data_IF_058473204085
#
_entry.id   IF_058473204085
#
_cell.length_a   1.000
_cell.length_b   1.000
_cell.length_c   1.000
_cell.angle_alpha   90.00
_cell.angle_beta   90.00
_cell.angle_gamma   90.00
#
_symmetry.space_group_name_H-M   'P 1'
#
loop_
_entity.id
_entity.type
_entity.pdbx_description
1 polymer ?
#
# COMPACT_ATOMS: atom_id res chain seq x y z
N UNK A 1 -16.92 -5.50 -7.70
CA UNK A 1 -15.30 -5.81 -6.75
C UNK A 1 -14.40 -6.29 -7.22
N UNK A 2 -12.99 -5.58 -6.84
CA UNK A 2 -12.31 -5.14 -7.51
C UNK A 2 -10.92 -5.88 -6.90
N UNK A 3 -9.75 -6.45 -6.82
CA UNK A 3 -8.98 -7.00 -5.99
C UNK A 3 -7.82 -6.33 -6.10
N UNK A 4 -6.95 -6.36 -4.94
CA UNK A 4 -5.92 -5.51 -4.31
C UNK A 4 -4.47 -6.46 -3.78
N UNK A 5 -3.31 -6.09 -4.47
CA UNK A 5 -2.37 -6.58 -3.14
C UNK A 5 -1.75 -5.09 -2.49
N UNK A 6 -1.78 -5.79 -1.21
CA UNK A 6 -1.29 -4.90 -0.27
C UNK A 6 0.15 -5.66 0.18
N UNK A 7 1.11 -4.31 0.00
CA UNK A 7 2.67 -4.67 0.97
C UNK A 7 2.89 -3.54 2.21
N UNK A 8 2.79 -4.61 3.22
CA UNK A 8 3.05 -4.08 4.37
C UNK A 8 4.34 -3.45 4.81
N UNK A 9 5.38 -3.16 4.96
CA UNK A 9 6.32 -3.00 5.59
C UNK A 9 6.31 -2.60 7.62
N UNK A 10 6.28 -3.52 7.98
CA UNK A 10 6.55 -3.27 9.82
C UNK A 10 7.61 -3.05 9.59
N UNK A 11 7.74 -2.58 10.99
CA UNK A 11 8.80 -1.74 11.17
C UNK A 11 10.31 -3.35 11.55
N UNK A 12 11.42 -2.84 11.43
CA UNK A 12 12.67 -4.24 11.53
C UNK A 12 12.39 -5.23 12.72
N UNK A 13 11.29 -4.72 13.96
CA UNK A 13 10.87 -5.79 14.93
C UNK A 13 10.68 -6.84 14.85
N UNK A 14 9.62 -6.79 13.40
CA UNK A 14 8.12 -7.39 13.32
C UNK A 14 8.21 -8.24 11.88
N UNK A 15 9.20 -8.23 11.41
CA UNK A 15 9.58 -8.92 10.50
C UNK A 15 9.83 -8.72 9.06
N UNK A 16 10.03 -9.45 8.24
CA UNK A 16 9.94 -9.04 6.84
C UNK A 16 8.05 -8.64 5.56
N UNK A 17 8.73 -7.84 4.85
CA UNK A 17 6.98 -7.88 3.79
C UNK A 17 5.97 -8.25 3.87
N UNK A 18 4.60 -8.14 4.21
CA UNK A 18 3.64 -9.21 4.35
C UNK A 18 2.89 -8.63 3.34
N UNK A 19 2.66 -9.57 2.36
CA UNK A 19 2.08 -9.96 1.07
C UNK A 19 0.44 -10.13 1.22
N UNK A 20 -0.42 -9.44 0.84
CA UNK A 20 -1.98 -9.78 0.71
C UNK A 20 -2.64 -9.25 0.31
N UNK A 21 -3.69 -10.39 -0.19
CA UNK A 21 -4.40 -10.13 -1.60
C UNK A 21 -5.87 -9.72 -0.64
N UNK A 22 -6.00 -8.41 -1.51
CA UNK A 22 -7.75 -7.95 -0.90
C UNK A 22 -8.78 -8.05 -1.61
N UNK A 23 -9.81 -8.11 -1.44
CA UNK A 23 -11.18 -7.24 -1.79
C UNK A 23 -11.35 -6.23 -1.45
N UNK A 24 -11.49 -5.54 -2.20
CA UNK A 24 -12.71 -4.18 -1.95
C UNK A 24 -13.41 -3.44 -2.86
N UNK A 25 -14.13 -2.94 -3.03
CA UNK A 25 -15.43 -2.60 -3.54
C UNK A 25 -14.69 -1.08 -4.64
N UNK A 26 -13.70 -0.06 -4.02
CA UNK A 26 -13.25 0.93 -4.81
C UNK A 26 -12.07 1.06 -4.13
N UNK A 27 -11.22 1.67 -5.11
CA UNK A 27 -9.78 2.23 -4.42
C UNK A 27 -9.76 3.05 -3.20
N UNK A 28 -10.46 3.93 -3.06
CA UNK A 28 -11.00 4.59 -1.71
C UNK A 28 -11.25 3.11 -0.41
N UNK A 29 -12.02 2.57 -0.97
CA UNK A 29 -12.59 1.44 0.27
C UNK A 29 -10.73 0.66 0.73
N UNK A 30 -9.88 0.80 -0.48
CA UNK A 30 -8.78 -0.05 -0.15
C UNK A 30 -7.82 0.96 0.46
N UNK A 31 -7.83 2.31 0.43
CA UNK A 31 -7.16 3.30 1.27
C UNK A 31 -6.95 3.53 2.34
N UNK A 32 -8.52 3.25 2.60
CA UNK A 32 -8.80 3.31 4.25
C UNK A 32 -8.73 2.04 4.76
N UNK A 33 -8.73 1.06 4.47
CA UNK A 33 -8.20 -0.55 4.87
C UNK A 33 -6.78 -0.19 5.16
N UNK A 34 -5.79 -0.23 3.99
CA UNK A 34 -4.50 -0.03 4.43
C UNK A 34 -3.81 1.25 5.29
N UNK A 35 -4.77 2.36 5.23
CA UNK A 35 -4.24 3.40 6.46
C UNK A 35 -4.53 2.59 8.03
N UNK A 36 -5.78 1.79 8.10
CA UNK A 36 -5.79 1.22 9.33
C UNK A 36 -4.87 -0.12 9.51
N UNK A 37 -4.52 -0.49 8.46
CA UNK A 37 -3.05 -1.71 8.54
C UNK A 37 -1.75 -1.03 9.32
N UNK A 38 -1.45 0.18 8.31
CA UNK A 38 0.05 1.32 8.31
C UNK A 38 0.09 1.61 10.14
N UNK A 39 -1.28 1.80 10.60
CA UNK A 39 -1.65 2.42 12.01
C UNK A 39 -1.16 0.60 12.94
N UNK A 40 -2.12 0.04 12.21
CA UNK A 40 -1.64 -1.42 13.37
C UNK A 40 -0.43 -2.21 13.48
N UNK A 41 0.37 -1.81 12.33
CA UNK A 41 1.36 -2.42 12.14
C UNK A 41 2.81 -1.29 12.34
N UNK A 42 2.31 -0.26 12.81
CA UNK A 42 3.41 0.92 12.60
C UNK A 42 4.26 1.04 11.75
N UNK A 43 3.96 1.02 10.56
CA UNK A 43 4.84 0.74 9.33
C UNK A 43 3.96 1.50 8.04
N UNK A 44 4.73 1.37 7.14
CA UNK A 44 4.10 1.99 5.71
C UNK A 44 3.44 0.66 5.02
N UNK A 45 2.32 0.61 4.44
CA UNK A 45 1.80 -0.22 3.27
C UNK A 45 1.79 0.56 2.12
N UNK A 46 1.68 -0.33 1.14
CA UNK A 46 1.51 -0.10 0.10
C UNK A 46 0.82 -0.86 -0.97
N UNK A 47 -0.18 -0.34 -1.98
CA UNK A 47 -1.38 -0.74 -2.49
C UNK A 47 -1.12 -0.56 -4.40
N UNK A 48 -1.59 -1.92 -4.98
CA UNK A 48 -1.68 -2.01 -6.20
C UNK A 48 -2.66 -2.99 -6.78
N UNK A 49 -3.43 -2.92 -8.09
CA UNK A 49 -4.48 -3.52 -7.92
C UNK A 49 -3.86 -4.67 -8.52
N UNK A 50 -4.67 -6.23 -7.78
CA UNK A 50 -4.16 -7.83 -8.28
C UNK A 50 -3.79 -7.38 -9.92
N UNK A 51 -2.68 -8.00 -10.29
CA UNK A 51 -2.76 -8.48 -11.69
C UNK A 51 -1.28 -9.08 -12.21
N UNK A 52 -0.96 -9.71 -13.67
CA UNK A 52 -0.08 -10.03 -13.67
C UNK A 52 1.00 -9.26 -14.36
N UNK A 53 0.31 -7.93 -14.64
CA UNK A 53 1.40 -7.12 -15.03
C UNK A 53 2.58 -6.63 -13.53
N UNK A 54 3.63 -5.74 -14.15
CA UNK A 54 4.37 -5.45 -13.05
C UNK A 54 4.22 -4.34 -11.66
N UNK A 55 4.92 -4.99 -10.98
CA UNK A 55 4.05 -4.06 -9.70
C UNK A 55 3.72 -2.58 -9.99
N UNK A 56 4.87 -1.85 -10.21
CA UNK A 56 4.97 -0.20 -10.96
C UNK A 56 3.54 0.03 -11.37
N UNK A 57 3.59 -0.69 -12.86
CA UNK A 57 2.42 -0.21 -13.54
C UNK A 57 1.04 -0.35 -12.93
N UNK A 58 0.37 -1.55 -11.78
CA UNK A 58 -0.33 -1.61 -10.86
C UNK A 58 -0.43 -0.54 -9.66
N UNK A 59 0.64 0.14 -9.19
CA UNK A 59 0.63 0.45 -8.14
C UNK A 59 -0.27 1.57 -8.22
N UNK A 60 -1.18 2.20 -6.81
CA UNK A 60 -2.12 2.71 -6.33
C UNK A 60 -1.66 3.84 -5.73
N UNK A 61 -0.30 3.92 -4.94
CA UNK A 61 -0.34 4.89 -3.59
C UNK A 61 -0.98 4.25 -2.17
N UNK A 62 -0.30 4.73 -1.17
CA UNK A 62 -1.41 4.89 0.11
C UNK A 62 -1.04 6.89 0.81
N UNK A 63 -1.53 7.16 2.17
CA UNK A 63 -1.11 7.74 2.71
C UNK A 63 0.12 7.96 3.51
N UNK A 64 0.73 6.80 3.26
CA UNK A 64 2.31 6.80 3.93
C UNK A 64 2.93 5.55 3.20
N UNK A 65 3.41 6.02 1.79
CA UNK A 65 4.04 5.17 1.28
C UNK A 65 5.28 4.83 1.28
N UNK A 66 6.11 3.56 1.67
CA UNK A 66 7.32 2.90 1.84
C UNK A 66 8.53 3.75 1.10
N UNK A 67 9.74 4.06 1.66
CA UNK A 67 10.88 5.11 1.64
C UNK A 67 11.30 4.60 -0.02
N UNK A 68 11.06 3.31 -0.45
CA UNK A 68 11.08 3.05 -1.36
C UNK A 68 10.55 3.47 -2.37
N UNK A 69 9.34 3.95 -2.92
CA UNK A 69 8.56 4.73 -3.38
C UNK A 69 8.53 6.01 -3.10
N UNK A 70 8.92 6.47 -1.98
CA UNK A 70 8.72 7.97 -1.58
C UNK A 70 9.72 8.51 -2.28
N UNK A 71 10.91 7.75 -3.06
CA UNK A 71 12.27 8.59 -3.63
C UNK A 71 11.97 8.69 -5.07
N UNK A 72 10.48 8.55 -5.40
CA UNK A 72 9.89 8.74 -6.71
C UNK A 72 9.18 9.44 -6.99
N UNK A 73 8.22 9.57 -5.85
CA UNK A 73 6.71 10.28 -5.76
C UNK A 73 7.25 11.53 -5.09
N UNK A 74 7.69 12.48 -5.97
CA UNK A 74 7.41 14.02 -5.15
C UNK A 74 5.86 14.21 -4.84
N UNK A 75 5.11 14.56 -3.27
CA UNK A 75 4.05 14.37 -2.91
C UNK A 75 3.54 15.28 -3.19
N UNK A 76 2.73 15.85 -4.16
CA UNK A 76 1.72 16.71 -4.14
C UNK A 76 0.85 16.45 -3.17
N UNK A 77 1.77 17.42 -1.94
CA UNK A 77 0.99 17.74 -0.37
C UNK A 77 -0.21 17.81 -1.00
N UNK A 78 -1.18 16.94 0.24
CA UNK A 78 -2.74 17.01 0.22
C UNK A 78 -3.06 18.55 0.98
N UNK A 79 -3.32 19.46 0.85
CA UNK A 79 -3.85 20.44 1.16
C UNK A 79 -4.98 19.92 1.38
#
# INVERSE_FOLDING_TARGET
MLQFELRAFPNEAMGPEDRTFVQAPSDQAIRARAGRLAVRINGPVDIARAGGADWNDRYLTTANPSEYHAAGYRFERLT
#
